data_IF_196805805272
#
_entry.id   IF_196805805272
#
_cell.length_a   1.000
_cell.length_b   1.000
_cell.length_c   1.000
_cell.angle_alpha   90.00
_cell.angle_beta   90.00
_cell.angle_gamma   90.00
#
_symmetry.space_group_name_H-M   'P 1'
#
loop_
_entity.id
_entity.type
_entity.pdbx_description
1 polymer ?
#
# COMPACT_ATOMS: atom_id res chain seq x y z
N UNK A 1 18.85 -24.14 -49.89
CA UNK A 1 17.45 -24.71 -49.56
C UNK A 1 17.20 -24.83 -47.75
N UNK A 2 18.83 -24.83 -47.07
CA UNK A 2 18.88 -24.79 -45.79
C UNK A 2 18.39 -23.57 -44.68
N UNK A 3 18.93 -22.83 -45.16
CA UNK A 3 18.64 -21.13 -44.92
C UNK A 3 17.16 -20.80 -44.48
N UNK A 4 15.91 -21.36 -45.28
CA UNK A 4 14.99 -21.10 -45.26
C UNK A 4 13.76 -21.70 -44.45
N UNK A 5 14.07 -22.89 -43.64
CA UNK A 5 13.69 -23.62 -42.90
C UNK A 5 13.89 -23.12 -41.86
N UNK A 6 14.78 -22.41 -41.25
CA UNK A 6 15.40 -21.86 -39.81
C UNK A 6 14.50 -20.46 -39.65
N UNK A 7 14.14 -20.02 -40.78
CA UNK A 7 13.72 -18.36 -40.23
C UNK A 7 12.03 -19.52 -40.57
N UNK A 8 11.47 -19.89 -40.68
CA UNK A 8 10.13 -20.02 -40.97
C UNK A 8 10.21 -20.90 -39.08
N UNK A 9 10.64 -21.60 -39.16
CA UNK A 9 10.84 -22.26 -37.32
C UNK A 9 10.66 -21.09 -36.47
N UNK A 10 11.83 -19.99 -36.65
CA UNK A 10 11.78 -18.63 -35.81
C UNK A 10 10.56 -18.00 -35.70
N UNK A 11 9.62 -17.69 -37.20
CA UNK A 11 8.72 -16.86 -36.68
C UNK A 11 7.76 -17.89 -36.83
N UNK A 12 7.44 -19.49 -36.35
CA UNK A 12 6.47 -20.09 -35.83
C UNK A 12 6.66 -19.97 -34.38
N UNK A 13 7.70 -19.99 -33.97
CA UNK A 13 7.97 -20.21 -32.34
C UNK A 13 7.60 -18.26 -31.57
N UNK A 14 8.42 -17.54 -32.61
CA UNK A 14 7.03 -15.80 -32.00
C UNK A 14 5.81 -15.91 -32.09
N UNK A 15 4.90 -16.43 -33.27
CA UNK A 15 3.40 -16.85 -32.83
C UNK A 15 2.82 -17.11 -32.54
N UNK A 16 3.73 -18.30 -31.60
CA UNK A 16 3.48 -19.09 -30.74
C UNK A 16 3.32 -18.16 -29.20
N UNK A 17 4.91 -17.85 -29.26
CA UNK A 17 4.92 -17.14 -27.93
C UNK A 17 4.21 -15.71 -27.92
N UNK A 18 3.56 -15.11 -28.88
CA UNK A 18 2.29 -13.84 -28.60
C UNK A 18 0.88 -14.43 -28.26
N UNK A 19 1.01 -15.54 -28.93
CA UNK A 19 -0.57 -16.61 -28.32
C UNK A 19 -0.52 -16.81 -27.06
N UNK A 20 0.52 -17.40 -26.52
CA UNK A 20 0.55 -17.87 -24.94
C UNK A 20 0.59 -16.17 -23.82
N UNK A 21 1.50 -15.36 -24.52
CA UNK A 21 1.65 -14.35 -23.49
C UNK A 21 0.61 -13.48 -23.28
N UNK A 22 -0.67 -13.51 -24.27
CA UNK A 22 -1.92 -13.12 -23.84
C UNK A 22 -3.09 -13.90 -23.57
N UNK A 23 -2.83 -15.56 -23.26
CA UNK A 23 -3.52 -16.48 -23.11
C UNK A 23 -3.35 -16.28 -21.26
N UNK A 24 -1.74 -15.76 -20.54
CA UNK A 24 -1.96 -15.87 -19.20
C UNK A 24 -2.20 -14.72 -18.79
N UNK A 25 -2.61 -13.18 -19.58
CA UNK A 25 -2.96 -12.27 -19.20
C UNK A 25 -4.30 -12.46 -18.59
N UNK A 26 -5.47 -12.69 -19.47
CA UNK A 26 -6.54 -13.01 -19.35
C UNK A 26 -7.07 -13.99 -18.32
N UNK A 27 -6.25 -14.80 -17.73
CA UNK A 27 -6.89 -16.06 -16.68
C UNK A 27 -6.86 -15.46 -15.34
N UNK A 28 -6.46 -14.17 -15.02
CA UNK A 28 -6.37 -13.23 -13.88
C UNK A 28 -7.73 -12.64 -13.15
N UNK A 29 -8.58 -12.85 -14.08
CA UNK A 29 -9.73 -12.33 -14.23
C UNK A 29 -11.57 -12.54 -13.76
N UNK A 30 -11.21 -13.91 -13.52
CA UNK A 30 -12.08 -14.78 -13.29
C UNK A 30 -12.57 -14.61 -11.95
N UNK A 31 -12.96 -13.77 -10.88
CA UNK A 31 -13.22 -13.57 -9.14
C UNK A 31 -14.50 -13.92 -9.67
N UNK A 32 -15.02 -15.35 -8.77
CA UNK A 32 -16.17 -15.37 -8.45
C UNK A 32 -17.05 -14.10 -8.04
N UNK A 33 -18.08 -13.80 -8.06
CA UNK A 33 -19.30 -12.73 -7.62
C UNK A 33 -19.97 -13.55 -6.77
N UNK A 34 -19.60 -14.21 -5.57
CA UNK A 34 -20.01 -14.49 -4.51
C UNK A 34 -20.64 -13.67 -4.27
N UNK A 35 -22.31 -13.79 -3.84
CA UNK A 35 -22.84 -12.52 -2.98
C UNK A 35 -22.02 -12.64 -1.46
N UNK A 36 -21.53 -11.15 -1.46
CA UNK A 36 -20.76 -10.80 -0.44
C UNK A 36 -19.31 -10.36 -0.75
N UNK A 37 -18.43 -9.37 -1.05
CA UNK A 37 -17.47 -8.96 -1.64
C UNK A 37 -16.62 -9.07 -0.10
N UNK A 38 -15.45 -10.40 -0.09
CA UNK A 38 -14.60 -10.63 0.76
C UNK A 38 -13.08 -10.28 0.03
N UNK A 39 -12.35 -9.51 0.96
CA UNK A 39 -10.80 -9.43 0.71
C UNK A 39 -10.23 -10.36 1.72
N UNK A 40 -10.11 -11.45 1.36
CA UNK A 40 -9.85 -12.37 2.20
C UNK A 40 -7.94 -12.54 2.70
N UNK A 41 -7.81 -12.94 3.47
CA UNK A 41 -6.12 -12.80 3.66
C UNK A 41 -5.60 -10.87 4.32
N UNK A 42 -6.69 -10.49 4.84
CA UNK A 42 -6.89 -8.64 4.77
C UNK A 42 -6.07 -8.73 6.43
N UNK A 43 -5.32 -8.32 6.67
CA UNK A 43 -4.59 -8.19 8.39
C UNK A 43 -5.19 -7.98 8.66
N UNK A 44 -4.94 -8.72 10.13
CA UNK A 44 -5.90 -8.30 11.29
C UNK A 44 -4.69 -7.84 12.98
N UNK A 45 -4.94 -6.85 12.90
CA UNK A 45 -3.65 -6.32 14.11
C UNK A 45 -3.96 -6.22 15.31
N UNK A 46 -3.22 -6.42 16.26
CA UNK A 46 -3.68 -5.94 17.79
C UNK A 46 -3.10 -4.29 18.06
N UNK A 47 -3.97 -3.80 18.72
CA UNK A 47 -3.62 -2.68 18.90
C UNK A 47 -2.11 -1.50 19.91
N UNK A 48 -1.90 -0.85 18.53
CA UNK A 48 0.21 -0.63 18.62
C UNK A 48 -0.10 0.82 18.61
N UNK A 49 -0.21 1.36 19.97
CA UNK A 49 0.13 2.92 20.35
C UNK A 49 -0.78 3.75 19.50
N UNK A 50 -1.74 3.25 18.90
CA UNK A 50 -2.86 4.22 18.60
C UNK A 50 -3.74 3.22 17.45
N UNK A 51 -4.82 3.29 17.51
CA UNK A 51 -6.36 2.76 16.46
C UNK A 51 -5.78 2.91 15.45
N UNK A 52 -5.96 4.13 14.87
CA UNK A 52 -5.41 4.68 13.83
C UNK A 52 -4.30 4.12 12.72
N UNK A 53 -2.78 4.57 12.97
CA UNK A 53 -1.89 3.94 12.79
C UNK A 53 -1.58 2.43 12.45
N UNK A 54 -2.62 1.76 13.64
CA UNK A 54 -2.52 0.35 13.57
C UNK A 54 -3.68 0.07 12.22
N UNK A 55 -4.96 0.53 12.09
CA UNK A 55 -5.63 0.56 10.80
C UNK A 55 -4.93 1.07 9.95
N UNK A 56 -4.11 1.63 9.78
CA UNK A 56 -3.43 2.40 8.53
C UNK A 56 -2.08 1.30 8.26
N UNK A 57 -1.33 0.68 9.13
CA UNK A 57 -0.42 -0.59 9.36
C UNK A 57 -1.37 -1.65 8.41
N UNK A 58 -2.57 -1.74 8.94
CA UNK A 58 -3.32 -2.94 8.80
C UNK A 58 -3.61 -2.95 7.04
N UNK A 59 -3.63 -1.68 6.50
CA UNK A 59 -3.97 -1.54 5.11
C UNK A 59 -2.42 -1.45 4.28
N UNK A 60 -1.61 -0.62 4.65
CA UNK A 60 -0.30 -1.48 4.24
C UNK A 60 0.13 -2.36 4.19
N UNK A 61 -0.25 -3.13 5.15
CA UNK A 61 0.23 -4.77 5.02
C UNK A 61 -0.54 -5.39 4.28
N UNK A 62 -1.58 -5.50 3.94
CA UNK A 62 -2.71 -5.67 2.73
C UNK A 62 -1.98 -5.37 1.27
N UNK A 63 -1.52 -4.05 0.75
CA UNK A 63 -1.10 -3.82 -0.40
C UNK A 63 0.27 -4.36 -0.35
N UNK A 64 0.94 -4.30 0.56
CA UNK A 64 2.40 -5.07 0.32
C UNK A 64 2.35 -6.59 0.09
N UNK A 65 1.52 -6.94 0.65
CA UNK A 65 0.98 -9.20 0.60
C UNK A 65 1.01 -9.10 -1.44
N UNK A 66 -0.59 -8.11 -1.34
CA UNK A 66 -1.16 -8.43 -2.50
C UNK A 66 -1.02 -7.50 -3.86
N UNK A 67 -0.10 -6.34 -3.65
CA UNK A 67 -0.54 -5.30 -4.67
C UNK A 67 -1.28 -4.52 -4.68
N UNK A 68 -1.23 -4.35 -6.22
CA UNK A 68 -3.01 -3.53 -6.25
C UNK A 68 -2.80 -2.91 -7.97
N UNK A 69 -4.13 -2.95 -8.69
CA UNK A 69 -3.82 -2.52 -9.88
C UNK A 69 -2.40 -2.93 -11.17
N UNK A 70 -2.13 -4.65 -10.26
CA UNK A 70 -1.03 -5.27 -11.44
C UNK A 70 0.19 -4.65 -10.83
N UNK A 71 0.33 -3.88 -9.79
CA UNK A 71 1.69 -3.14 -9.15
C UNK A 71 1.74 -3.62 -8.08
N UNK A 72 2.78 -3.59 -7.76
CA UNK A 72 3.65 -5.14 -6.29
C UNK A 72 4.48 -3.83 -5.69
N UNK A 73 3.97 -3.72 -4.37
CA UNK A 73 4.15 -2.96 -3.25
C UNK A 73 5.03 -3.55 -2.15
N UNK A 74 6.12 -4.89 -2.42
CA UNK A 74 7.04 -5.34 -1.35
C UNK A 74 7.91 -5.08 -0.69
N UNK A 75 7.80 -3.59 -0.05
CA UNK A 75 8.73 -2.34 0.68
C UNK A 75 7.71 -1.62 1.60
N UNK A 76 6.42 -1.94 1.27
CA UNK A 76 5.61 -0.67 2.27
C UNK A 76 6.06 -1.29 3.52
N UNK A 77 6.12 -2.95 4.08
CA UNK A 77 6.50 -3.17 4.99
C UNK A 77 8.12 -3.41 4.86
N UNK A 78 9.20 -3.30 5.11
CA UNK A 78 10.37 -2.97 4.84
C UNK A 78 10.85 -4.41 6.26
N UNK A 79 11.53 -5.42 5.32
CA UNK A 79 12.54 -6.54 6.37
C UNK A 79 11.57 -8.07 6.04
N UNK A 80 10.29 -7.77 4.88
CA UNK A 80 10.18 -9.26 4.77
C UNK A 80 8.57 -9.50 4.23
N UNK A 81 7.83 -9.94 4.44
CA UNK A 81 6.27 -10.12 3.97
C UNK A 81 5.94 -9.66 5.72
N UNK A 82 4.49 -8.42 5.19
CA UNK A 82 3.77 -8.10 6.44
C UNK A 82 2.95 -9.34 7.13
N UNK A 83 3.08 -9.51 7.87
CA UNK A 83 2.47 -10.15 8.76
C UNK A 83 0.43 -10.27 8.63
N UNK A 84 -0.03 -11.50 8.49
CA UNK A 84 -1.54 -11.20 8.35
C UNK A 84 -1.93 -10.81 10.07
N UNK A 85 -1.51 -10.82 10.81
CA UNK A 85 -2.03 -11.42 12.50
C UNK A 85 -0.92 -10.93 13.41
N UNK A 86 -1.03 -9.96 14.12
CA UNK A 86 -0.25 -9.45 15.19
C UNK A 86 -0.73 -10.30 17.16
N UNK A 87 -2.04 -10.65 17.03
CA UNK A 87 -2.56 -10.32 18.13
C UNK A 87 -1.76 -12.27 19.27
N UNK A 88 -1.47 -12.00 20.17
CA UNK A 88 -1.29 -13.44 21.36
C UNK A 88 0.27 -13.29 20.71
N UNK A 89 1.41 -12.13 20.70
CA UNK A 89 2.29 -12.19 20.78
C UNK A 89 2.88 -11.54 21.96
N UNK A 90 4.19 -12.73 22.68
CA UNK A 90 4.79 -12.74 23.64
C UNK A 90 5.86 -12.64 23.91
N UNK A 91 6.99 -11.67 24.08
CA UNK A 91 6.16 -9.91 24.70
C UNK A 91 5.42 -9.90 23.81
N UNK A 92 4.98 -8.57 24.07
CA UNK A 92 3.94 -7.93 22.49
C UNK A 92 4.80 -6.86 21.95
N UNK A 93 4.37 -7.03 20.94
CA UNK A 93 5.57 -6.38 19.73
C UNK A 93 6.81 -7.72 18.99
N UNK A 94 7.61 -7.06 17.89
CA UNK A 94 8.30 -8.05 17.38
C UNK A 94 7.92 -8.23 16.04
N UNK A 95 6.82 -8.04 15.70
CA UNK A 95 6.26 -7.73 14.37
C UNK A 95 6.81 -6.64 13.67
N UNK A 96 7.24 -7.20 11.85
CA UNK A 96 8.04 -5.90 11.21
C UNK A 96 6.65 -4.94 11.30
N UNK A 97 5.62 -5.43 10.96
CA UNK A 97 5.00 -4.21 10.94
C UNK A 97 4.31 -3.37 12.25
N UNK A 98 4.55 -3.83 13.59
CA UNK A 98 5.00 -2.84 14.48
C UNK A 98 5.87 -2.41 14.43
N UNK A 99 6.84 -1.94 13.85
CA UNK A 99 8.23 -0.86 13.49
C UNK A 99 7.56 0.26 12.34
N UNK A 100 6.49 -0.38 11.18
CA UNK A 100 5.98 0.32 10.63
C UNK A 100 4.80 1.56 11.51
N UNK A 101 4.10 0.72 12.09
CA UNK A 101 3.24 1.30 13.00
C UNK A 101 3.53 2.21 13.67
N UNK A 102 4.08 2.11 14.48
CA UNK A 102 4.74 3.16 16.26
C UNK A 102 6.24 2.54 16.56
N UNK A 103 7.40 3.08 15.60
CA UNK A 103 8.54 2.41 16.05
C UNK A 103 9.27 2.75 17.64
N UNK A 104 9.83 2.17 17.46
CA UNK A 104 10.62 2.37 18.93
C UNK A 104 11.12 4.43 19.37
N UNK A 105 11.55 4.24 17.75
CA UNK A 105 11.46 5.98 18.43
C UNK A 105 10.55 6.87 18.43
N UNK A 106 9.48 6.53 18.02
CA UNK A 106 8.10 6.96 18.26
C UNK A 106 7.89 6.72 19.60
N UNK A 107 8.01 5.54 20.21
CA UNK A 107 7.27 5.44 21.53
C UNK A 107 7.94 6.15 22.46
N UNK A 108 9.57 5.84 22.00
CA UNK A 108 9.84 6.88 23.09
C UNK A 108 9.90 8.31 23.15
N UNK A 109 9.73 8.69 22.09
CA UNK A 109 9.69 10.49 21.28
C UNK A 109 8.43 10.82 22.35
N UNK A 110 6.98 10.07 22.10
CA UNK A 110 5.96 10.80 21.79
C UNK A 110 4.56 9.96 22.51
N UNK A 111 5.36 8.73 23.45
CA UNK A 111 4.19 8.27 24.40
C UNK A 111 4.91 7.89 26.04
N UNK A 112 5.63 8.64 26.86
CA UNK A 112 6.37 8.02 27.66
C UNK A 112 4.88 8.11 29.00
N UNK A 113 4.08 8.63 29.14
CA UNK A 113 2.75 8.73 29.84
C UNK A 113 1.99 7.22 30.19
N UNK A 114 1.71 6.79 28.95
CA UNK A 114 0.66 6.14 28.36
C UNK A 114 -0.26 6.96 27.55
N UNK A 115 -1.61 6.02 27.40
CA UNK A 115 -2.97 6.35 26.20
C UNK A 115 -2.83 7.63 27.38
N UNK A 116 -3.62 8.34 26.23
CA UNK A 116 -4.17 9.29 26.27
C UNK A 116 -3.77 10.53 27.30
N UNK A 117 -2.55 10.34 27.72
CA UNK A 117 -2.04 11.67 28.24
C UNK A 117 -1.39 12.57 27.86
N UNK A 118 -0.52 13.44 27.92
CA UNK A 118 -0.75 15.08 27.47
C UNK A 118 0.60 15.23 28.55
N UNK A 119 1.56 15.75 27.33
CA UNK A 119 3.00 16.56 27.93
C UNK A 119 4.02 15.93 28.46
N UNK A 120 4.25 14.53 27.61
CA UNK A 120 5.33 13.90 27.57
C UNK A 120 5.95 13.70 26.77
N UNK A 121 6.19 14.56 25.68
CA UNK A 121 6.78 14.64 24.31
C UNK A 121 8.06 14.93 24.96
N UNK A 122 9.22 13.74 24.57
CA UNK A 122 10.12 13.99 24.64
C UNK A 122 11.38 14.38 23.26
N UNK A 123 10.64 15.03 22.18
CA UNK A 123 11.10 14.37 20.35
C UNK A 123 12.09 15.67 20.44
N UNK A 124 13.40 14.95 20.02
CA UNK A 124 15.01 16.02 19.91
C UNK A 124 15.17 16.24 18.55
N UNK A 125 14.26 15.88 17.52
CA UNK A 125 14.16 15.81 16.03
C UNK A 125 14.62 15.01 15.34
N UNK A 126 14.81 13.70 16.04
CA UNK A 126 15.07 12.26 15.24
C UNK A 126 13.69 12.27 14.21
N UNK A 127 14.65 12.02 12.27
CA UNK A 127 13.55 11.58 11.07
C UNK A 127 12.63 10.71 11.41
N UNK A 128 11.14 10.91 11.44
CA UNK A 128 10.29 10.15 11.39
C UNK A 128 10.55 8.82 10.05
N UNK A 129 9.88 7.87 10.51
CA UNK A 129 10.40 6.74 9.92
C UNK A 129 9.13 5.24 10.27
N UNK A 130 7.99 5.70 10.68
CA UNK A 130 6.81 4.96 10.69
C UNK A 130 5.39 5.89 10.66
N UNK A 131 3.81 4.85 10.25
CA UNK A 131 2.66 5.66 10.28
C UNK A 131 2.43 6.35 11.53
N UNK A 132 2.96 6.01 12.87
CA UNK A 132 2.29 6.84 13.60
C UNK A 132 3.23 8.28 13.74
N UNK A 133 4.52 8.40 13.83
CA UNK A 133 5.23 9.86 13.27
C UNK A 133 4.58 10.57 12.31
N UNK A 134 4.03 10.17 11.33
CA UNK A 134 3.32 10.97 9.89
C UNK A 134 2.50 11.04 10.17
N UNK A 135 1.21 10.34 10.53
CA UNK A 135 -0.11 10.93 11.19
C UNK A 135 -0.10 11.40 12.10
N UNK A 136 1.11 12.19 12.65
CA UNK A 136 1.11 13.27 14.03
C UNK A 136 0.26 12.05 15.78
N UNK A 137 0.28 10.78 15.21
CA UNK A 137 -0.23 10.21 16.63
C UNK A 137 0.28 10.41 17.54
N UNK A 138 -0.35 10.76 18.83
CA UNK A 138 0.78 10.96 20.13
C UNK A 138 1.78 12.42 20.07
N UNK A 139 1.73 13.28 19.39
CA UNK A 139 2.29 14.24 19.38
C UNK A 139 1.53 15.49 19.65
N UNK A 140 2.21 16.30 21.27
CA UNK A 140 1.07 17.00 21.72
C UNK A 140 1.55 18.53 20.97
N UNK A 141 2.71 18.36 20.04
CA UNK A 141 2.99 19.47 19.38
C UNK A 141 1.32 19.83 18.08
N UNK A 142 0.81 18.57 18.07
CA UNK A 142 -0.37 19.14 16.80
C UNK A 142 -1.81 18.64 17.77
N UNK A 143 -1.51 18.47 19.07
CA UNK A 143 -2.55 18.45 19.86
C UNK A 143 -3.34 17.25 19.57
N UNK A 144 -2.74 16.16 19.82
CA UNK A 144 -2.82 14.65 20.07
C UNK A 144 -2.82 14.08 21.16
N UNK A 145 -3.06 13.55 22.07
CA UNK A 145 -2.94 12.68 23.31
C UNK A 145 -2.17 11.39 22.75
N UNK A 146 -1.50 10.99 23.91
CA UNK A 146 -0.90 9.34 23.48
C UNK A 146 -1.90 8.15 22.63
N UNK A 147 -1.62 7.77 21.64
CA UNK A 147 -2.77 6.79 20.82
C UNK A 147 -4.14 7.55 20.27
N UNK A 148 -3.82 8.87 19.66
CA UNK A 148 -4.98 9.75 19.27
C UNK A 148 -4.58 10.28 17.88
N UNK A 149 -5.31 9.63 16.84
CA UNK A 149 -4.49 10.82 15.69
C UNK A 149 -5.85 11.83 15.41
N UNK A 150 -5.77 12.81 14.36
CA UNK A 150 -6.84 13.48 14.15
C UNK A 150 -6.97 13.76 12.51
N UNK A 151 -8.11 13.51 12.28
CA UNK A 151 -8.10 13.58 10.73
C UNK A 151 -8.97 14.63 10.16
N UNK A 152 -9.15 15.22 8.98
CA UNK A 152 -9.79 16.53 8.57
C UNK A 152 -10.65 15.92 7.41
N UNK A 153 -11.98 16.75 7.01
CA UNK A 153 -12.93 16.40 6.75
C UNK A 153 -13.93 17.63 6.65
N UNK A 154 -13.86 17.97 5.51
CA UNK A 154 -15.39 18.93 4.97
C UNK A 154 -16.77 18.81 6.05
N UNK A 155 -16.96 19.94 6.12
CA UNK A 155 -18.33 19.81 7.18
C UNK A 155 -19.73 19.52 6.14
N UNK A 156 -20.00 19.60 4.99
CA UNK A 156 -20.51 19.82 3.81
C UNK A 156 -20.44 18.00 3.39
N UNK A 157 -19.99 17.23 3.97
CA UNK A 157 -19.57 15.72 3.50
C UNK A 157 -18.69 15.28 2.10
N UNK A 158 -18.21 16.54 2.01
CA UNK A 158 -17.51 15.93 0.14
C UNK A 158 -16.41 15.49 1.14
N UNK A 159 -15.22 14.50 -0.46
CA UNK A 159 -14.12 13.96 -0.29
C UNK A 159 -13.24 15.01 0.40
N UNK A 160 -12.36 15.08 1.14
CA UNK A 160 -11.61 15.47 1.46
C UNK A 160 -9.79 15.06 1.07
N UNK A 161 -9.63 15.59 -0.20
CA UNK A 161 -8.42 14.67 -1.21
C UNK A 161 -7.18 15.31 -0.51
N UNK A 162 -5.20 14.41 -0.45
CA UNK A 162 -4.48 15.35 -0.10
C UNK A 162 -4.13 16.55 -0.76
N UNK A 163 -4.55 16.66 -1.98
CA UNK A 163 -4.51 18.22 -2.54
C UNK A 163 -5.05 18.99 -1.55
N UNK A 164 -6.03 19.13 -1.34
CA UNK A 164 -7.04 19.78 -0.44
C UNK A 164 -6.01 19.96 1.13
N UNK A 165 -6.00 19.11 1.46
CA UNK A 165 -4.92 19.22 2.54
C UNK A 165 -3.64 19.53 2.72
N UNK A 166 -3.10 19.73 1.27
CA UNK A 166 -1.80 20.60 1.06
C UNK A 166 -2.21 22.04 0.92
N UNK A 167 -3.51 22.19 0.06
CA UNK A 167 -3.99 23.98 -0.18
C UNK A 167 -4.17 24.81 1.73
N UNK A 168 -4.30 23.69 2.04
CA UNK A 168 -5.13 24.35 3.21
C UNK A 168 -3.97 24.80 4.72
N UNK A 169 -2.72 24.48 4.18
CA UNK A 169 -1.46 24.63 4.56
C UNK A 169 -0.68 23.61 5.40
N UNK A 170 0.42 23.90 6.29
CA UNK A 170 0.96 23.43 7.10
C UNK A 170 0.39 22.70 8.29
N UNK A 171 -0.77 23.64 9.18
CA UNK A 171 -1.03 23.76 10.34
C UNK A 171 -2.31 22.74 9.65
N UNK A 172 -3.16 22.12 8.67
CA UNK A 172 -3.81 21.09 8.54
C UNK A 172 -2.90 20.02 8.19
N UNK A 173 -1.71 19.86 7.16
CA UNK A 173 -1.14 19.00 6.77
C UNK A 173 -0.17 18.10 7.72
N UNK A 174 0.38 18.75 8.38
CA UNK A 174 1.31 18.48 9.26
C UNK A 174 -0.06 17.60 11.10
N UNK A 175 -1.12 18.06 10.46
CA UNK A 175 -1.56 16.88 12.14
C UNK A 175 -2.55 16.48 11.44
N UNK A 176 -2.82 16.08 10.24
CA UNK A 176 -3.80 14.88 9.15
C UNK A 176 -2.76 13.71 9.29
N UNK A 177 -3.87 12.82 10.00
CA UNK A 177 -3.58 11.03 9.41
C UNK A 177 -3.82 10.70 8.29
N UNK A 178 -4.66 11.57 7.72
CA UNK A 178 -4.79 11.32 5.85
C UNK A 178 -3.27 11.84 5.25
N UNK A 179 -2.72 12.40 5.31
CA UNK A 179 -1.55 13.20 4.82
C UNK A 179 -0.32 12.34 5.60
N UNK A 180 0.06 12.25 6.82
CA UNK A 180 0.63 11.03 7.30
C UNK A 180 0.53 10.14 6.44
N UNK A 181 -0.83 9.01 6.28
CA UNK A 181 -0.66 7.90 5.44
C UNK A 181 0.29 7.94 3.77
N UNK A 182 -0.17 9.32 3.51
CA UNK A 182 0.46 9.59 2.21
C UNK A 182 1.98 9.92 2.58
N UNK A 183 2.44 10.70 3.39
CA UNK A 183 3.74 10.99 3.73
C UNK A 183 4.43 9.65 3.95
N UNK A 184 3.85 8.57 4.50
CA UNK A 184 4.93 7.43 5.13
C UNK A 184 4.77 6.62 3.35
N UNK A 185 3.50 6.47 2.85
CA UNK A 185 3.93 6.09 1.54
C UNK A 185 4.53 6.52 0.51
N UNK A 186 5.03 7.71 0.45
CA UNK A 186 5.81 8.42 0.11
C UNK A 186 7.74 7.74 0.29
N UNK A 187 7.39 8.16 1.78
CA UNK A 187 8.78 8.04 2.50
C UNK A 187 9.27 6.47 2.38
N UNK A 188 8.50 5.44 1.77
CA UNK A 188 9.05 3.86 1.41
C UNK A 188 9.16 3.74 0.02
N UNK A 189 9.36 5.13 -0.76
CA UNK A 189 9.44 4.50 -2.30
C UNK A 189 8.48 4.94 -2.83
N UNK A 190 7.38 4.89 -2.64
CA UNK A 190 5.92 4.77 -3.26
C UNK A 190 4.69 6.22 -3.48
N UNK A 191 3.92 6.21 -4.17
CA UNK A 191 3.22 7.49 -4.32
C UNK A 191 3.82 8.50 -5.62
N UNK A 192 2.98 9.83 -5.65
CA UNK A 192 3.21 10.75 -6.57
C UNK A 192 4.66 11.56 -6.51
N UNK A 193 4.81 11.69 -4.99
CA UNK A 193 5.82 12.70 -4.61
C UNK A 193 5.41 14.20 -4.57
N UNK A 194 4.09 14.55 -4.86
CA UNK A 194 3.45 15.79 -5.40
C UNK A 194 2.11 15.81 -4.47
N UNK A 195 2.23 16.33 -3.35
CA UNK A 195 0.92 16.90 -2.56
C UNK A 195 -0.25 17.42 -3.84
N UNK A 196 0.25 18.36 -4.05
CA UNK A 196 -0.71 19.20 -5.03
C UNK A 196 -1.67 18.96 -6.23
N UNK A 197 -1.04 17.43 -6.86
CA UNK A 197 -1.97 17.10 -7.52
C UNK A 197 -2.12 15.63 -7.12
N UNK A 198 -2.74 14.94 -5.96
CA UNK A 198 -2.59 13.68 -5.51
C UNK A 198 -4.15 13.57 -5.01
N UNK A 199 -4.85 12.69 -6.07
CA UNK A 199 -6.35 12.35 -5.39
C UNK A 199 -6.55 11.36 -5.48
N UNK A 200 -5.64 10.22 -4.85
CA UNK A 200 -5.39 9.14 -4.72
C UNK A 200 -6.33 8.75 -3.33
N UNK A 201 -5.90 9.66 -2.77
CA UNK A 201 -6.39 9.56 -1.02
C UNK A 201 -7.01 10.58 -0.67
N UNK A 202 -8.51 10.30 0.42
CA UNK A 202 -9.44 10.96 0.79
C UNK A 202 -10.13 10.52 1.97
N UNK A 203 -10.69 11.47 2.38
CA UNK A 203 -11.11 10.87 3.79
C UNK A 203 -12.59 11.53 3.35
N UNK A 204 -13.67 11.00 3.94
CA UNK A 204 -15.39 11.18 3.95
C UNK A 204 -15.85 10.78 4.86
N UNK A 205 -16.87 12.12 5.15
CA UNK A 205 -17.72 11.55 6.32
C UNK A 205 -19.45 10.55 5.51
N UNK A 206 -19.82 9.59 6.15
CA UNK A 206 -20.53 8.58 5.79
C UNK A 206 -22.04 9.45 5.45
N UNK A 207 -22.61 9.11 4.12
CA UNK A 207 -24.33 9.54 3.70
C UNK A 207 -25.13 9.63 4.91
N UNK A 208 -25.18 8.28 5.73
CA UNK A 208 -26.10 8.66 7.21
C UNK A 208 -26.07 9.50 8.11
N UNK A 209 -25.33 10.39 7.99
CA UNK A 209 -24.93 11.98 8.83
C UNK A 209 -25.75 12.97 8.39
N UNK A 210 -26.59 13.15 7.20
CA UNK A 210 -27.71 13.47 7.01
C UNK A 210 -26.93 15.28 6.27
N UNK A 211 -25.25 14.62 5.66
CA UNK A 211 -24.93 15.99 5.32
C UNK A 211 -25.43 16.43 3.59
N UNK A 212 -25.07 17.14 3.08
CA UNK A 212 -25.31 17.56 1.42
C UNK A 212 -24.19 16.33 0.61
N UNK A 213 -23.29 15.94 0.93
CA UNK A 213 -22.38 14.88 0.61
C UNK A 213 -22.57 13.59 1.76
N UNK A 214 -21.91 12.42 1.40
CA UNK A 214 -21.16 11.66 2.07
C UNK A 214 -21.34 9.78 1.41
N UNK A 215 -20.13 9.63 1.83
CA UNK A 215 -19.69 8.32 1.60
C UNK A 215 -20.51 7.45 1.52
N UNK A 216 -21.09 6.86 0.43
CA UNK A 216 -22.11 5.81 0.50
C UNK A 216 -21.90 4.22 0.63
N UNK A 217 -22.60 3.23 1.02
CA UNK A 217 -22.67 1.96 0.85
C UNK A 217 -22.31 1.70 -0.15
N UNK A 218 -22.83 2.07 -1.78
CA UNK A 218 -22.62 1.29 -2.87
C UNK A 218 -21.05 1.90 -3.22
N UNK A 219 -20.55 2.69 -3.07
CA UNK A 219 -19.14 3.32 -2.92
C UNK A 219 -18.38 2.87 -2.16
N UNK A 220 -18.25 1.69 -0.92
CA UNK A 220 -17.46 1.28 -0.13
C UNK A 220 -17.57 -0.37 -1.01
N UNK A 221 -18.88 -0.76 -1.33
CA UNK A 221 -18.91 -2.29 -2.62
C UNK A 221 -18.27 -1.86 -3.50
N UNK A 222 -17.88 -1.09 -3.92
CA UNK A 222 -17.09 -0.72 -5.17
C UNK A 222 -15.41 -0.47 -4.85
N UNK A 223 -14.96 0.01 -3.88
CA UNK A 223 -13.71 -0.15 -3.22
C UNK A 223 -13.60 -1.38 -2.47
N UNK A 224 -13.91 -1.96 -2.54
CA UNK A 224 -14.11 -3.76 -2.17
C UNK A 224 -14.02 -4.51 -3.07
N UNK A 225 -14.70 -3.86 -4.44
CA UNK A 225 -14.94 -4.97 -5.49
C UNK A 225 -14.06 -4.75 -6.29
N UNK A 226 -13.26 -3.63 -6.42
CA UNK A 226 -11.54 -3.50 -7.07
C UNK A 226 -10.40 -3.72 -5.92
N UNK A 227 -10.75 -4.36 -5.38
CA UNK A 227 -9.70 -5.63 -4.27
C UNK A 227 -9.32 -4.25 -3.44
N UNK A 228 -9.95 -3.40 -2.84
CA UNK A 228 -9.37 -1.78 -1.94
C UNK A 228 -9.71 -1.86 -0.54
N UNK A 229 -9.04 -2.17 0.46
CA UNK A 229 -9.57 -2.32 1.51
C UNK A 229 -9.78 -0.50 2.29
N UNK A 230 -10.71 -0.41 3.08
CA UNK A 230 -11.45 0.92 3.62
C UNK A 230 -10.75 0.89 4.68
N UNK A 231 -10.13 2.17 5.56
CA UNK A 231 -10.22 2.58 6.80
C UNK A 231 -11.44 3.24 7.70
N UNK A 232 -12.41 2.47 8.35
CA UNK A 232 -13.53 2.87 8.85
C UNK A 232 -13.52 3.78 10.19
N UNK A 233 -13.99 4.76 10.71
CA UNK A 233 -14.17 5.74 11.50
C UNK A 233 -15.41 5.62 12.35
N UNK A 234 -15.61 4.82 13.04
CA UNK A 234 -16.40 5.51 14.30
C UNK A 234 -15.99 6.35 15.47
N UNK A 235 -16.78 6.92 16.40
CA UNK A 235 -16.51 7.81 17.17
C UNK A 235 -15.68 7.02 18.23
N UNK A 236 -14.24 8.00 18.23
CA UNK A 236 -13.44 7.20 19.18
C UNK A 236 -12.11 6.29 18.41
N UNK A 237 -12.57 5.46 17.54
CA UNK A 237 -11.59 4.86 16.68
C UNK A 237 -11.64 4.69 15.74
N UNK A 238 -10.93 3.71 15.09
CA UNK A 238 -10.70 3.70 13.43
C UNK A 238 -10.40 2.06 13.32
N UNK A 239 -10.97 1.15 12.18
CA UNK A 239 -10.91 0.40 11.84
C UNK A 239 -10.32 0.04 10.44
N UNK A 240 -9.95 -1.45 10.11
CA UNK A 240 -10.18 -1.36 8.85
C UNK A 240 -10.52 -2.60 8.36
N UNK A 241 -11.97 -1.74 7.33
CA UNK A 241 -13.22 -2.87 6.50
C UNK A 241 -12.14 -3.57 5.46
N UNK A 242 -12.70 -5.14 4.95
CA UNK A 242 -12.30 -5.46 3.91
C UNK A 242 -13.29 -6.65 3.28
N UNK A 243 -14.56 -5.86 3.74
CA UNK A 243 -15.98 -6.77 2.85
C UNK A 243 -16.93 -5.81 3.32
N UNK A 244 -18.49 -6.76 3.08
CA UNK A 244 -19.23 -6.27 2.96
C UNK A 244 -20.35 -7.57 2.89
N UNK A 245 -21.32 -7.55 3.29
CA UNK A 245 -22.94 -7.84 2.74
C UNK A 245 -23.68 -7.17 2.52
N UNK A 246 -24.70 -7.12 1.24
CA UNK A 246 -24.99 -6.61 0.48
C UNK A 246 -26.65 -6.92 1.16
N UNK A 247 -26.99 -8.56 1.68
CA UNK A 247 -28.47 -8.61 1.64
C UNK A 247 -28.71 -8.15 3.49
N UNK A 248 -27.60 -8.10 4.06
CA UNK A 248 -27.83 -7.15 5.21
C UNK A 248 -27.29 -5.82 5.62
N UNK A 249 -27.23 -5.44 4.49
CA UNK A 249 -26.39 -3.95 4.20
C UNK A 249 -25.55 -3.90 5.52
N UNK A 250 -24.58 -4.82 5.80
CA UNK A 250 -23.07 -4.54 6.51
C UNK A 250 -22.09 -4.62 6.27
N UNK A 251 -20.78 -4.23 6.21
CA UNK A 251 -19.48 -4.16 6.67
C UNK A 251 -18.76 -4.85 7.54
N UNK A 252 -17.93 -5.42 6.89
CA UNK A 252 -17.08 -6.44 7.88
C UNK A 252 -15.40 -5.82 8.22
N UNK A 253 -14.75 -6.09 9.28
CA UNK A 253 -13.92 -5.07 9.80
C UNK A 253 -13.01 -5.81 10.57
N UNK A 254 -12.03 -5.77 10.88
CA UNK A 254 -10.88 -5.78 11.83
C UNK A 254 -10.91 -4.70 12.92
N UNK A 255 -11.40 -4.87 13.98
CA UNK A 255 -10.67 -3.87 15.03
C UNK A 255 -9.41 -3.93 15.47
N UNK A 256 -9.04 -3.12 16.27
CA UNK A 256 -7.54 -2.99 16.94
C UNK A 256 -7.90 -3.69 18.02
N UNK A 257 -8.87 -4.18 18.81
CA UNK A 257 -9.28 -4.69 20.46
C UNK A 257 -9.14 -6.48 20.32
N UNK A 258 -9.87 -6.80 19.25
CA UNK A 258 -9.85 -8.54 19.22
C UNK A 258 -10.23 -8.83 18.12
N UNK A 259 -9.11 -10.14 18.25
CA UNK A 259 -8.71 -10.61 16.70
C UNK A 259 -10.47 -11.38 16.07
N UNK A 260 -10.09 -11.35 14.74
CA UNK A 260 -11.26 -12.10 13.73
C UNK A 260 -12.12 -11.31 13.14
N UNK A 261 -13.25 -11.47 12.48
CA UNK A 261 -14.36 -10.67 11.62
C UNK A 261 -15.35 -9.65 13.01
N UNK A 262 -15.31 -8.85 12.79
CA UNK A 262 -16.49 -7.86 13.31
C UNK A 262 -17.47 -7.44 11.78
N UNK A 263 -18.63 -7.11 12.37
CA UNK A 263 -19.59 -6.69 11.64
C UNK A 263 -20.49 -5.71 12.23
N UNK A 264 -20.75 -4.27 11.36
CA UNK A 264 -22.22 -3.43 11.61
C UNK A 264 -22.55 -3.41 10.66
N UNK A 265 -24.38 -2.65 10.56
CA UNK A 265 -24.68 -2.46 9.43
C UNK A 265 -23.47 -0.66 9.16
N UNK A 266 -24.05 -0.35 7.78
CA UNK A 266 -23.75 0.75 7.22
C UNK A 266 -24.04 1.70 8.30
N UNK A 267 -23.14 2.92 8.12
CA UNK A 267 -23.92 3.95 8.99
C UNK A 267 -24.21 3.57 10.57
N UNK A 268 -24.02 2.24 11.39
CA UNK A 268 -24.46 1.78 12.05
C UNK A 268 -23.44 2.32 13.69
N UNK A 269 -24.37 1.45 14.38
CA UNK A 269 -23.01 1.46 15.32
C UNK A 269 -22.19 -0.26 15.97
N UNK A 270 -20.88 0.12 16.05
CA UNK A 270 -20.00 -1.07 16.63
C UNK A 270 -19.90 -0.57 17.98
N UNK A 271 -20.73 -1.75 19.06
CA UNK A 271 -19.77 -1.05 20.69
C UNK A 271 -20.06 -0.36 20.74
N UNK A 272 -21.73 0.68 20.59
CA UNK A 272 -22.20 1.59 21.28
C UNK A 272 -21.57 2.69 20.23
N UNK A 273 -20.29 2.43 19.28
CA UNK A 273 -20.20 3.70 18.74
C UNK A 273 -20.29 3.87 17.22
N UNK A 274 -20.86 5.19 16.92
CA UNK A 274 -21.60 5.78 15.81
C UNK A 274 -20.50 5.25 14.52
N UNK A 275 -20.73 4.82 13.65
CA UNK A 275 -19.78 5.15 11.91
C UNK A 275 -20.09 6.51 11.65
N UNK A 276 -18.68 7.20 11.45
CA UNK A 276 -19.30 8.79 11.15
C UNK A 276 -18.20 8.79 9.88
N UNK A 277 -17.34 7.86 8.93
CA UNK A 277 -16.46 8.49 7.82
C UNK A 277 -15.56 7.23 7.64
N UNK A 278 -15.10 7.42 6.57
CA UNK A 278 -14.28 6.66 5.91
C UNK A 278 -12.85 6.88 5.63
N UNK A 279 -11.75 6.83 5.34
CA UNK A 279 -10.37 7.00 4.67
C UNK A 279 -10.16 5.94 3.79
N UNK A 280 -10.08 6.16 2.58
CA UNK A 280 -9.85 5.48 0.86
C UNK A 280 -8.42 6.28 1.18
N UNK A 281 -7.92 4.66 0.36
CA UNK A 281 -6.34 5.36 -0.60
C UNK A 281 -6.00 4.09 -1.40
N UNK A 282 -5.68 4.15 -2.33
CA UNK A 282 -5.22 3.97 -3.45
C UNK A 282 -3.93 4.40 -3.93
N UNK A 283 -3.04 2.91 -3.50
CA UNK A 283 -1.52 2.74 -3.74
C UNK A 283 -1.28 3.23 -5.11
N UNK A 284 -0.05 3.96 -5.62
CA UNK A 284 0.49 4.12 -7.08
C UNK A 284 2.17 4.69 -6.81
N UNK A 285 2.80 4.42 -8.11
CA UNK A 285 3.64 4.69 -8.32
C UNK A 285 4.96 4.24 -7.75
N UNK A 286 4.14 2.53 -8.13
CA UNK A 286 5.42 1.22 -7.87
C UNK A 286 5.59 0.52 -10.01
N UNK A 287 6.20 -0.34 -9.83
CA UNK A 287 6.70 -1.02 -11.06
C UNK A 287 5.63 -2.50 -11.36
N UNK A 288 5.38 -2.34 -12.72
CA UNK A 288 4.98 -3.73 -13.12
C UNK A 288 6.12 -4.97 -12.97
N UNK A 289 4.99 -5.89 -12.05
CA UNK A 289 6.40 -6.92 -11.78
C UNK A 289 6.07 -7.59 -13.18
N UNK A 290 7.86 -7.75 -13.88
CA UNK A 290 8.67 -8.19 -15.09
C UNK A 290 8.44 -9.74 -14.83
N UNK A 291 7.86 -10.86 -15.41
CA UNK A 291 7.75 -12.24 -15.28
C UNK A 291 9.26 -13.04 -15.08
N UNK A 292 9.49 -13.51 -14.47
CA UNK A 292 11.19 -14.24 -14.30
C UNK A 292 11.08 -14.96 -15.82
N UNK A 293 10.34 -16.00 -16.14
CA UNK A 293 10.76 -15.98 -17.56
C UNK A 293 11.13 -15.82 -18.64
N UNK A 294 10.54 -14.09 -18.58
CA UNK A 294 10.74 -13.08 -19.65
C UNK A 294 11.94 -12.46 -18.91
N UNK A 295 12.60 -11.95 -17.76
CA UNK A 295 13.89 -11.55 -17.88
C UNK A 295 14.81 -12.66 -17.76
N UNK A 296 14.79 -13.42 -17.97
CA UNK A 296 15.33 -15.11 -18.02
C UNK A 296 15.87 -14.63 -19.78
N UNK A 297 14.72 -14.87 -20.49
CA UNK A 297 14.74 -14.75 -21.76
C UNK A 297 15.28 -13.21 -22.21
N UNK A 298 15.12 -12.07 -21.86
CA UNK A 298 15.74 -10.78 -21.95
C UNK A 298 17.21 -10.96 -21.70
N UNK A 299 17.94 -11.39 -20.38
CA UNK A 299 19.21 -11.82 -20.29
C UNK A 299 19.33 -12.50 -21.57
N UNK A 300 19.09 -14.20 -21.74
CA UNK A 300 19.48 -14.45 -22.94
C UNK A 300 19.13 -14.15 -24.29
N UNK A 301 18.93 -13.35 -25.14
CA UNK A 301 18.88 -12.78 -26.23
C UNK A 301 19.92 -11.89 -25.92
N UNK A 302 20.05 -11.29 -24.87
CA UNK A 302 21.28 -10.26 -24.77
C UNK A 302 22.59 -11.55 -24.40
N UNK A 303 22.94 -12.25 -24.02
CA UNK A 303 23.69 -13.18 -24.02
C UNK A 303 23.80 -13.75 -25.21
N UNK A 304 23.13 -13.86 -26.42
CA UNK A 304 23.48 -14.40 -27.97
C UNK A 304 23.73 -13.69 -28.95
N UNK A 305 23.24 -11.96 -28.40
CA UNK A 305 23.75 -11.30 -28.81
C UNK A 305 24.98 -10.65 -28.96
N UNK A 306 26.14 -10.96 -28.10
CA UNK A 306 26.88 -10.92 -27.60
C UNK A 306 28.09 -12.32 -28.28
N UNK A 307 27.87 -13.22 -28.16
CA UNK A 307 27.91 -14.43 -28.95
C UNK A 307 28.23 -14.74 -30.36
N UNK A 308 26.97 -13.96 -30.89
CA UNK A 308 26.71 -13.48 -32.18
C UNK A 308 27.62 -12.61 -33.02
N UNK A 309 28.04 -11.62 -32.16
CA UNK A 309 29.20 -10.38 -32.65
C UNK A 309 30.56 -11.27 -32.90
N UNK A 310 31.16 -12.32 -32.19
CA UNK A 310 32.47 -12.79 -32.10
C UNK A 310 32.41 -14.40 -33.37
N UNK A 311 31.06 -14.81 -33.24
CA UNK A 311 30.68 -15.93 -34.78
C UNK A 311 30.71 -14.66 -36.28
N UNK A 312 30.42 -13.78 -35.87
CA UNK A 312 30.48 -12.73 -37.08
C UNK A 312 31.76 -12.34 -37.69
N UNK A 313 32.86 -12.11 -36.73
CA UNK A 313 34.13 -11.48 -36.76
C UNK A 313 34.98 -12.96 -36.93
N UNK A 314 34.85 -13.65 -36.30
CA UNK A 314 35.84 -14.82 -36.74
C UNK A 314 35.79 -15.73 -38.40
N UNK A 315 35.03 -15.14 -38.99
CA UNK A 315 34.59 -15.46 -40.53
C UNK A 315 35.35 -14.52 -41.16
N UNK A 316 36.23 -14.01 -41.12
CA UNK A 316 37.29 -13.11 -41.68
C UNK A 316 38.46 -13.12 -40.84
N UNK A 317 39.27 -13.95 -41.42
CA UNK A 317 40.83 -13.98 -40.92
C UNK A 317 41.46 -12.95 -40.60
N UNK A 318 42.09 -11.94 -39.42
CA UNK A 318 42.61 -11.04 -39.08
C UNK A 318 42.71 -10.48 -37.84
N UNK A 319 43.64 -11.31 -36.95
CA UNK A 319 44.16 -10.95 -35.73
C UNK A 319 43.51 -10.25 -34.50
N UNK A 320 43.39 -11.34 -33.36
CA UNK A 320 42.88 -11.29 -32.40
C UNK A 320 43.33 -10.62 -31.30
N UNK A 321 43.61 -9.41 -31.35
CA UNK A 321 45.05 -8.50 -30.45
C UNK A 321 44.38 -7.42 -29.87
N UNK A 322 43.12 -6.89 -30.54
CA UNK A 322 42.66 -5.40 -30.20
C UNK A 322 41.34 -4.89 -28.83
N UNK A 323 40.97 -6.46 -28.33
CA UNK A 323 39.75 -6.45 -27.55
C UNK A 323 40.62 -6.06 -25.86
N UNK A 324 41.27 -6.80 -25.39
CA UNK A 324 41.86 -6.54 -24.18
C UNK A 324 42.76 -5.03 -23.56
N UNK A 325 42.14 -4.15 -24.50
CA UNK A 325 42.95 -2.13 -24.56
C UNK A 325 41.55 -1.55 -24.07
N UNK A 326 40.24 -1.99 -24.60
CA UNK A 326 38.96 -1.63 -24.33
C UNK A 326 38.30 -2.27 -22.82
N UNK A 327 38.52 -3.09 -23.13
CA UNK A 327 37.64 -3.76 -21.57
C UNK A 327 38.26 -3.04 -20.35
N UNK A 328 39.63 -2.29 -20.30
CA UNK A 328 40.27 -2.07 -18.92
C UNK A 328 39.70 -0.52 -19.15
N UNK A 329 39.02 0.10 -19.80
CA UNK A 329 38.46 1.35 -19.63
C UNK A 329 37.01 1.45 -19.33
N UNK A 330 36.18 0.38 -18.79
CA UNK A 330 35.18 0.45 -18.52
C UNK A 330 34.28 -0.26 -17.49
N UNK A 331 35.43 -0.23 -16.82
CA UNK A 331 35.29 -1.04 -15.26
C UNK A 331 35.78 0.10 -14.15
N UNK A 332 35.94 0.88 -14.30
CA UNK A 332 36.20 2.01 -13.73
C UNK A 332 35.44 3.35 -13.83
N UNK A 333 34.20 3.63 -14.02
CA UNK A 333 33.44 4.39 -13.26
C UNK A 333 31.99 3.90 -12.50
#
# INVERSE_FOLDING_TARGET
MKKLHFSVLILWIFLVVMNVGELFCYASTLMFFEEGGLLSGTPDYDWWYGCSPTSAGMMMGYYDIYGYGGLVYDNIVPGGVAELNTFGSSPPGGFLVNNIIASQGHIADFYGKGYGAFGDDNYTGRPFDCLADFMGTSQDSVGNSNGTTRFWYYADGAPLYITDIYAAGKAVYNSSGLFGMWEYFNYVGYGSGDPSTDYNAFNQPVDTLGLTYGFTFEDYMNEIDMGRVVMIGIEGHSMLGYGYSEATNEVYFHDTWNPGQHSMKWGGYYLGSKMLRVTCFTPTGSDVPIPEPLTLFLFSIGLIGIMGLDFVKNKKGGSGVLILRQLRKAMFF
#
